data_IF_870110047836
#
_entry.id   IF_870110047836
#
_cell.length_a   1.000
_cell.length_b   1.000
_cell.length_c   1.000
_cell.angle_alpha   90.00
_cell.angle_beta   90.00
_cell.angle_gamma   90.00
#
_symmetry.space_group_name_H-M   'P 1'
#
loop_
_entity.id
_entity.type
_entity.pdbx_description
1 polymer ?
#
# COMPACT_ATOMS: atom_id res chain seq x y z
N UNK A 1 -2.04 11.46 -2.80
CA UNK A 1 -1.65 11.69 -4.40
C UNK A 1 -2.31 11.54 -4.83
N UNK A 2 -3.59 11.05 -4.74
CA UNK A 2 -4.97 11.61 -5.78
C UNK A 2 -5.81 12.52 -5.00
N UNK A 3 -5.48 13.10 -4.00
CA UNK A 3 -6.38 13.85 -3.04
C UNK A 3 -7.72 14.02 -3.09
N UNK A 4 -8.12 12.53 -2.98
CA UNK A 4 -9.75 12.50 -2.76
C UNK A 4 -9.66 11.60 -1.41
N UNK A 5 -8.62 11.37 -0.40
CA UNK A 5 -9.11 10.96 0.62
C UNK A 5 -10.16 11.36 1.61
N UNK A 6 -10.26 12.54 1.24
CA UNK A 6 -11.16 13.72 2.21
C UNK A 6 -12.43 12.86 1.43
N UNK A 7 -12.70 12.64 0.27
CA UNK A 7 -14.57 12.96 -0.15
C UNK A 7 -14.50 11.37 -0.03
N UNK A 8 -13.79 10.26 -0.21
CA UNK A 8 -13.72 8.37 0.39
C UNK A 8 -13.84 9.05 1.68
N UNK A 9 -13.64 9.63 2.82
CA UNK A 9 -13.39 9.06 4.29
C UNK A 9 -14.86 10.16 4.46
N UNK A 10 -15.24 11.06 3.57
CA UNK A 10 -16.95 11.53 3.70
C UNK A 10 -17.95 10.52 3.55
N UNK A 11 -17.55 9.92 2.06
CA UNK A 11 -18.28 8.88 1.33
C UNK A 11 -18.43 7.80 2.36
N UNK A 12 -17.52 7.32 3.26
CA UNK A 12 -17.63 6.29 3.91
C UNK A 12 -18.73 6.49 5.33
N UNK A 13 -18.34 7.89 5.79
CA UNK A 13 -19.26 8.70 6.87
C UNK A 13 -20.83 8.81 6.26
N UNK A 14 -21.36 9.13 5.18
CA UNK A 14 -22.42 9.22 4.80
C UNK A 14 -23.13 8.11 4.34
N UNK A 15 -22.22 6.93 4.14
CA UNK A 15 -22.56 5.36 3.76
C UNK A 15 -23.44 4.77 4.95
N UNK A 16 -23.85 5.03 5.41
CA UNK A 16 -24.63 4.46 6.82
C UNK A 16 -23.96 3.01 7.39
N UNK A 17 -22.66 2.65 6.57
CA UNK A 17 -21.69 0.95 6.68
C UNK A 17 -21.13 1.65 8.24
N UNK A 18 -21.00 0.58 9.16
CA UNK A 18 -20.37 0.70 9.99
C UNK A 18 -18.45 0.57 9.52
N UNK A 19 -17.75 1.61 10.27
CA UNK A 19 -16.00 1.77 9.56
C UNK A 19 -15.47 0.29 9.56
N UNK A 20 -15.84 -0.65 10.54
CA UNK A 20 -15.59 -2.48 10.41
C UNK A 20 -15.47 -3.08 9.41
N UNK A 21 -16.82 -2.50 8.62
CA UNK A 21 -17.24 -2.86 7.27
C UNK A 21 -16.93 -2.48 5.77
N UNK A 22 -15.89 -1.68 6.28
CA UNK A 22 -15.41 -0.92 5.18
C UNK A 22 -14.01 -1.21 5.33
N UNK A 23 -13.42 -1.66 4.13
CA UNK A 23 -11.58 -1.72 4.14
C UNK A 23 -10.96 -0.93 3.12
N UNK A 24 -9.94 0.36 3.39
CA UNK A 24 -9.66 1.30 3.15
C UNK A 24 -8.28 0.97 3.41
N UNK A 25 -8.03 1.32 1.30
CA UNK A 25 -6.12 1.13 1.60
C UNK A 25 -5.99 2.73 0.73
N UNK A 26 -4.55 3.41 1.35
CA UNK A 26 -4.68 4.00 0.51
C UNK A 26 -2.57 3.98 0.83
N UNK A 27 -2.02 5.56 -0.01
CA UNK A 27 -0.26 5.34 -0.14
C UNK A 27 -0.08 6.25 0.35
N UNK A 28 1.48 6.21 0.53
CA UNK A 28 2.35 7.07 0.54
C UNK A 28 3.15 7.36 -0.61
N UNK A 29 3.34 8.50 -1.13
CA UNK A 29 3.93 8.94 -2.46
C UNK A 29 5.01 9.72 -1.69
N UNK A 30 6.23 9.90 -2.76
CA UNK A 30 7.44 10.33 -2.94
C UNK A 30 7.68 11.92 -1.72
N UNK A 31 6.57 12.47 -1.69
CA UNK A 31 5.98 13.79 -1.25
C UNK A 31 6.29 13.25 0.42
N UNK A 32 6.30 12.24 0.87
CA UNK A 32 6.63 11.86 2.14
C UNK A 32 7.82 10.84 2.64
N UNK A 33 8.47 11.14 1.75
CA UNK A 33 9.92 10.20 1.89
C UNK A 33 10.74 10.70 2.94
N UNK A 34 11.21 9.17 3.30
CA UNK A 34 11.90 9.39 5.01
C UNK A 34 10.81 9.23 6.19
N UNK A 35 10.95 8.75 7.14
CA UNK A 35 10.48 8.87 8.69
C UNK A 35 9.60 9.44 8.96
N UNK A 36 9.91 10.71 9.16
CA UNK A 36 8.96 11.73 9.82
C UNK A 36 8.32 12.61 8.96
N UNK A 37 8.33 12.54 7.70
CA UNK A 37 7.73 13.09 6.77
C UNK A 37 6.64 11.63 6.07
N UNK A 38 6.99 10.95 6.31
CA UNK A 38 6.05 9.64 6.38
C UNK A 38 4.64 9.33 7.73
N UNK A 39 5.52 9.16 8.45
CA UNK A 39 4.74 9.53 9.64
C UNK A 39 4.05 10.84 10.00
N UNK A 40 4.20 12.12 9.37
CA UNK A 40 3.36 13.18 8.95
C UNK A 40 1.81 12.82 8.24
N UNK A 41 2.46 11.82 7.33
CA UNK A 41 1.80 11.29 5.99
C UNK A 41 0.30 10.85 6.55
N UNK A 42 1.04 9.86 7.39
CA UNK A 42 -0.06 9.00 8.20
C UNK A 42 -1.44 9.71 9.03
N UNK A 43 -0.51 10.35 9.66
CA UNK A 43 -1.43 11.40 10.59
C UNK A 43 -2.71 12.32 9.40
N UNK A 44 -2.05 12.68 8.51
CA UNK A 44 -3.18 13.48 7.67
C UNK A 44 -4.21 12.65 6.96
N UNK A 45 -3.64 11.68 6.32
CA UNK A 45 -4.18 10.37 5.85
C UNK A 45 -5.44 10.13 6.38
N UNK A 46 -5.09 9.78 8.30
CA UNK A 46 -6.35 9.89 9.39
C UNK A 46 -7.20 10.78 9.15
N UNK A 47 -6.62 11.91 9.41
CA UNK A 47 -7.46 13.04 9.41
C UNK A 47 -8.22 13.25 8.35
N UNK A 48 -7.99 13.17 6.73
CA UNK A 48 -8.44 13.20 5.91
C UNK A 48 -9.37 12.68 5.78
N UNK A 49 -9.26 10.90 5.90
CA UNK A 49 -10.10 9.58 5.91
C UNK A 49 -11.32 9.97 7.10
N UNK A 50 -11.16 10.61 8.48
CA UNK A 50 -11.63 10.97 9.23
C UNK A 50 -12.00 9.54 9.64
N UNK A 51 -10.65 9.04 10.27
CA UNK A 51 -10.69 7.46 10.66
C UNK A 51 -9.62 7.64 11.61
N UNK A 52 -10.09 6.68 12.37
CA UNK A 52 -8.50 6.16 14.03
C UNK A 52 -7.91 5.28 13.63
N UNK A 53 -8.42 4.23 12.21
CA UNK A 53 -7.62 3.54 11.72
C UNK A 53 -7.48 3.01 10.18
N UNK A 54 -6.38 2.74 9.75
CA UNK A 54 -5.99 2.45 8.58
C UNK A 54 -6.20 0.75 7.84
N UNK A 55 -6.43 0.06 7.25
CA UNK A 55 -6.67 -1.15 7.10
C UNK A 55 -5.23 -1.62 6.29
N UNK A 56 -4.85 -0.96 5.25
CA UNK A 56 -3.77 -1.24 4.54
C UNK A 56 -3.25 0.16 4.08
N UNK A 57 -1.61 0.05 4.64
CA UNK A 57 -1.47 1.55 4.34
C UNK A 57 0.03 1.01 2.92
N UNK A 58 0.23 1.12 2.32
CA UNK A 58 1.45 1.11 0.78
C UNK A 58 2.52 2.31 0.99
N UNK A 59 3.36 1.82 0.56
CA UNK A 59 4.84 2.89 0.22
C UNK A 59 4.63 2.47 -1.72
N UNK A 60 4.06 3.84 -2.08
CA UNK A 60 3.81 3.75 -3.48
C UNK A 60 4.90 3.19 -4.54
N UNK A 61 5.89 3.36 -4.81
CA UNK A 61 6.86 2.94 -5.37
C UNK A 61 8.30 2.76 -4.52
N UNK A 62 9.26 1.97 -5.51
CA UNK A 62 10.23 1.92 -4.75
C UNK A 62 11.28 3.19 -4.35
N UNK A 63 11.12 4.05 -3.92
CA UNK A 63 11.81 5.56 -3.71
C UNK A 63 13.08 4.96 -2.98
N UNK A 64 14.50 5.43 -3.01
CA UNK A 64 15.89 5.93 -2.20
C UNK A 64 15.25 5.71 -1.21
N UNK A 65 13.87 6.75 -0.41
CA UNK A 65 14.05 6.62 0.99
C UNK A 65 12.81 5.32 2.07
N UNK A 66 12.56 4.39 0.68
CA UNK A 66 11.30 3.25 0.87
C UNK A 66 11.22 2.93 2.09
N UNK A 67 12.97 2.19 2.77
CA UNK A 67 12.85 2.16 3.71
C UNK A 67 12.83 2.41 5.39
N UNK A 68 12.51 4.24 4.79
CA UNK A 68 12.81 4.81 5.95
C UNK A 68 11.38 5.16 6.25
N UNK A 69 10.99 5.18 5.10
CA UNK A 69 9.12 5.41 4.96
C UNK A 69 8.86 4.14 5.74
N UNK A 70 9.01 2.96 5.65
CA UNK A 70 8.61 1.58 5.76
C UNK A 70 8.76 1.43 7.17
N UNK A 71 9.73 2.07 7.69
CA UNK A 71 10.22 1.76 9.09
C UNK A 71 8.79 2.69 10.18
N UNK A 72 8.32 3.87 9.34
CA UNK A 72 7.73 4.67 10.26
C UNK A 72 5.94 3.53 9.88
N UNK A 73 5.72 3.09 8.71
CA UNK A 73 4.68 2.18 8.55
C UNK A 73 4.84 1.25 9.81
N UNK A 74 5.57 0.69 9.83
CA UNK A 74 6.24 -0.77 11.10
C UNK A 74 5.61 -0.56 12.44
N UNK A 75 6.03 1.01 12.77
CA UNK A 75 6.07 1.37 13.86
C UNK A 75 4.18 1.73 14.29
N UNK A 76 3.52 2.57 12.93
CA UNK A 76 2.14 2.64 13.31
C UNK A 76 1.81 1.66 13.20
N UNK A 77 1.85 0.16 12.38
CA UNK A 77 1.26 -0.98 12.56
C UNK A 77 1.53 -1.67 13.92
N UNK A 78 2.58 -1.55 14.62
CA UNK A 78 2.35 -1.77 16.03
C UNK A 78 1.98 -1.21 17.18
N UNK A 79 1.87 0.08 16.26
CA UNK A 79 0.73 0.59 17.40
C UNK A 79 -0.90 0.52 17.30
N UNK A 80 -1.02 -0.42 16.22
CA UNK A 80 -2.40 -0.40 15.49
C UNK A 80 -3.30 0.72 15.07
N UNK A 81 -2.77 1.69 14.74
CA UNK A 81 -2.65 2.23 13.56
C UNK A 81 -3.24 2.15 12.42
N UNK A 82 -2.37 1.59 11.53
CA UNK A 82 -2.49 0.75 10.07
C UNK A 82 -2.67 -1.09 10.91
N UNK A 83 -3.59 -1.10 10.26
CA UNK A 83 -4.21 -2.39 9.96
C UNK A 83 -3.09 -4.10 9.52
N UNK A 84 -2.44 -3.54 8.43
CA UNK A 84 -1.85 -4.01 7.38
C UNK A 84 -0.55 -3.02 6.69
N UNK A 85 0.48 -3.27 6.27
CA UNK A 85 1.26 -2.86 5.37
C UNK A 85 1.71 -3.49 4.55
N UNK A 86 2.26 -2.64 3.27
CA UNK A 86 3.13 -3.22 2.23
C UNK A 86 3.66 -1.82 1.41
N UNK A 87 3.74 -2.55 0.12
CA UNK A 87 4.65 -1.81 -0.80
C UNK A 87 3.80 -1.82 -2.26
N UNK A 88 3.85 -1.16 -2.84
CA UNK A 88 3.73 -1.08 -4.58
C UNK A 88 5.05 -0.78 -5.65
N UNK A 89 4.19 -1.77 -6.58
CA UNK A 89 5.69 -0.91 -7.92
C UNK A 89 6.70 -2.36 -7.22
N UNK A 90 7.23 -2.53 -6.62
CA UNK A 90 8.56 -3.27 -6.97
C UNK A 90 8.71 -4.61 -7.55
N UNK A 91 9.68 -4.44 -7.92
CA UNK A 91 9.88 -5.58 -8.95
C UNK A 91 10.46 -6.64 -7.82
N UNK A 92 10.65 -7.96 -8.36
CA UNK A 92 11.16 -8.82 -8.10
C UNK A 92 12.57 -8.87 -6.94
N UNK A 93 13.38 -8.01 -7.47
CA UNK A 93 15.41 -8.15 -7.10
C UNK A 93 14.84 -6.95 -6.00
N UNK A 94 14.53 -5.47 -6.44
CA UNK A 94 14.43 -4.48 -5.21
C UNK A 94 13.07 -5.08 -3.83
N UNK A 95 12.23 -6.49 -4.39
CA UNK A 95 11.11 -6.45 -3.22
C UNK A 95 11.96 -7.49 -2.47
N UNK A 96 13.27 -8.21 -2.87
CA UNK A 96 14.17 -9.20 -1.85
C UNK A 96 14.85 -8.41 -1.66
N UNK A 97 15.74 -7.46 -2.15
CA UNK A 97 16.46 -6.64 -1.45
C UNK A 97 16.21 -5.76 -0.11
N UNK A 98 14.90 -4.76 -0.59
CA UNK A 98 14.13 -4.30 0.59
C UNK A 98 13.56 -5.37 1.97
N UNK A 99 13.26 -6.33 2.14
CA UNK A 99 12.81 -7.38 3.11
C UNK A 99 14.04 -7.80 3.61
N UNK A 100 15.10 -7.79 3.10
CA UNK A 100 16.50 -8.29 3.92
C UNK A 100 16.50 -7.14 4.91
N UNK A 101 16.37 -5.63 5.18
CA UNK A 101 16.08 -4.53 6.17
C UNK A 101 14.57 -4.19 6.94
N UNK A 102 13.96 -5.10 6.15
CA UNK A 102 12.28 -4.88 7.00
C UNK A 102 12.21 -5.54 8.56
N UNK A 103 11.78 -4.73 9.30
CA UNK A 103 11.06 -6.05 10.80
C UNK A 103 10.45 -6.65 10.54
N UNK A 104 9.41 -5.94 9.43
CA UNK A 104 8.05 -6.48 9.35
C UNK A 104 8.29 -6.80 8.13
N UNK A 105 7.66 -8.22 7.49
CA UNK A 105 7.74 -8.37 5.98
C UNK A 105 6.45 -7.31 5.05
N UNK A 106 6.73 -6.98 4.48
CA UNK A 106 5.17 -6.66 3.60
C UNK A 106 4.51 -7.34 3.65
N UNK A 107 3.32 -7.45 4.06
CA UNK A 107 1.96 -8.18 3.83
C UNK A 107 1.30 -8.22 2.16
N UNK A 108 1.47 -7.12 1.52
CA UNK A 108 0.97 -6.93 0.26
C UNK A 108 1.77 -6.22 -0.85
N UNK A 109 2.17 -6.74 -1.91
CA UNK A 109 2.84 -5.76 -2.97
C UNK A 109 2.11 -5.48 -4.11
N UNK A 110 1.90 -4.66 -3.97
CA UNK A 110 0.87 -4.05 -5.49
C UNK A 110 1.46 -3.62 -6.58
N UNK A 111 1.10 -4.13 -7.43
CA UNK A 111 1.33 -3.80 -8.92
C UNK A 111 1.01 -4.18 -10.19
N UNK A 112 1.25 -3.52 -11.30
CA UNK A 112 1.30 -4.15 -12.39
C UNK A 112 0.77 -5.43 -12.63
N UNK A 113 -0.73 -6.29 -12.58
CA UNK A 113 -0.72 -7.88 -13.20
C UNK A 113 -2.05 -8.13 -13.62
N UNK A 114 -2.28 -8.70 -15.06
CA UNK A 114 -2.95 -8.95 -15.90
C UNK A 114 -2.20 -10.14 -16.43
N UNK A 115 -3.31 -10.54 -17.50
CA UNK A 115 -3.23 -11.87 -18.24
C UNK A 115 -1.82 -11.45 -19.08
N UNK A 116 -1.71 -10.36 -19.62
CA UNK A 116 -0.50 -9.97 -20.99
C UNK A 116 0.85 -10.01 -19.84
N UNK A 117 0.62 -9.18 -18.61
CA UNK A 117 1.71 -9.25 -17.50
C UNK A 117 1.79 -9.85 -16.27
N UNK A 118 1.62 -11.09 -16.13
CA UNK A 118 2.00 -12.18 -15.16
C UNK A 118 2.83 -12.27 -14.15
N UNK A 119 3.57 -11.16 -14.19
CA UNK A 119 4.96 -11.33 -12.96
C UNK A 119 5.27 -12.10 -12.45
N UNK A 120 5.63 -13.58 -13.25
CA UNK A 120 5.59 -14.59 -12.60
C UNK A 120 6.91 -14.99 -11.65
N UNK A 121 7.72 -14.21 -12.03
CA UNK A 121 9.19 -13.71 -10.77
C UNK A 121 9.09 -13.55 -9.97
N UNK A 122 7.86 -12.29 -9.93
CA UNK A 122 7.86 -11.48 -8.63
C UNK A 122 6.55 -12.22 -7.69
N UNK A 123 5.95 -13.03 -8.82
CA UNK A 123 4.72 -13.91 -7.91
C UNK A 123 5.39 -15.02 -6.87
N UNK A 124 6.51 -15.88 -7.58
CA UNK A 124 7.39 -16.50 -6.81
C UNK A 124 8.48 -16.05 -5.71
N UNK A 125 8.92 -14.57 -5.44
CA UNK A 125 9.81 -14.04 -4.58
C UNK A 125 8.38 -13.67 -3.73
N UNK A 126 7.45 -13.22 -3.49
CA UNK A 126 6.53 -12.79 -2.89
C UNK A 126 5.84 -14.04 -2.13
N UNK A 127 5.35 -15.52 -2.61
CA UNK A 127 4.67 -16.37 -2.25
C UNK A 127 5.73 -17.12 -1.48
N UNK A 128 7.00 -16.93 -1.57
CA UNK A 128 7.98 -17.96 -1.23
C UNK A 128 8.25 -16.99 0.90
N UNK A 129 7.71 -15.33 0.95
CA UNK A 129 8.00 -15.01 1.91
C UNK A 129 6.65 -14.45 2.70
N UNK A 130 5.62 -14.90 1.97
CA UNK A 130 4.29 -15.07 2.70
C UNK A 130 3.64 -13.45 2.39
N UNK A 131 4.39 -12.71 1.21
CA UNK A 131 3.18 -11.40 1.03
C UNK A 131 2.39 -11.92 -0.60
N UNK A 132 1.30 -11.06 -0.15
CA UNK A 132 0.29 -11.20 -1.66
C UNK A 132 0.68 -10.16 -2.21
N UNK A 133 0.30 -10.55 -3.57
CA UNK A 133 0.18 -10.10 -4.79
C UNK A 133 -1.28 -9.45 -5.29
N UNK A 134 -1.28 -7.88 -5.35
CA UNK A 134 -2.30 -7.27 -5.28
C UNK A 134 -2.53 -6.65 -6.60
N UNK A 135 -3.25 -6.81 -7.80
CA UNK A 135 -3.26 -6.55 -9.44
C UNK A 135 -4.20 -4.91 -9.16
N UNK A 136 -2.99 -4.19 -9.49
CA UNK A 136 -3.66 -2.76 -10.22
C UNK A 136 -3.87 -2.92 -11.97
N UNK A 137 -4.25 -2.46 -12.78
CA UNK A 137 -5.00 -2.42 -13.73
C UNK A 137 -5.00 -4.09 -14.61
N UNK A 138 -6.34 -4.63 -13.57
CA UNK A 138 -6.37 -6.30 -13.79
C UNK A 138 -6.50 -6.45 -15.02
N UNK A 139 -7.97 -5.57 -15.90
CA UNK A 139 -8.70 -5.39 -17.27
C UNK A 139 -7.64 -5.00 -18.15
N UNK A 140 -6.48 -3.97 -17.99
CA UNK A 140 -5.80 -3.40 -18.87
C UNK A 140 -6.08 -2.27 -19.22
N UNK A 141 -6.26 -1.47 -18.41
CA UNK A 141 -7.69 -0.33 -18.42
C UNK A 141 -8.47 -0.10 -19.61
N UNK A 142 -8.84 -1.37 -20.21
CA UNK A 142 -9.62 -1.25 -21.19
C UNK A 142 -8.89 -1.00 -22.64
N UNK A 143 -7.36 -1.19 -22.51
CA UNK A 143 -6.14 -1.00 -23.64
C UNK A 143 -6.44 -1.97 -24.90
N UNK A 144 -6.65 -3.28 -23.67
CA UNK A 144 -6.18 -4.57 -24.74
C UNK A 144 -7.96 -5.52 -24.66
N UNK A 145 -8.29 -6.20 -25.59
CA UNK A 145 -9.18 -6.53 -25.57
C UNK A 145 -8.81 -7.95 -24.74
N UNK A 146 -9.66 -8.45 -23.87
CA UNK A 146 -9.97 -10.19 -23.44
C UNK A 146 -10.72 -11.02 -24.21
N UNK A 147 -9.48 -11.71 -24.69
CA UNK A 147 -9.96 -12.49 -26.12
C UNK A 147 -10.07 -13.63 -25.15
#
# INVERSE_FOLDING_TARGET
MYDNEAIVGQDVAESGLRREDVFITTKLCQTRAGYELAWQGIEESLARLQTDYIDLLLIHEPYDEALDMYRALTEAYRQGVIRAIGISNFNAREYLDFIGSCDVIPMVNQVECHIYYRRKELQQALVTQGTQIQAWSPFTEGKKPIS
#
